data_IF_737390404938
#
_entry.id   IF_737390404938
#
_cell.length_a   1.000
_cell.length_b   1.000
_cell.length_c   1.000
_cell.angle_alpha   90.00
_cell.angle_beta   90.00
_cell.angle_gamma   90.00
#
_symmetry.space_group_name_H-M   'P 1'
#
loop_
_entity.id
_entity.type
_entity.pdbx_description
1 polymer ?
#
# COMPACT_ATOMS: atom_id res chain seq x y z
N UNK A 1 -18.53 22.33 7.46
CA UNK A 1 -17.10 21.71 7.57
C UNK A 1 -16.95 20.62 6.11
N UNK A 2 -15.96 20.52 5.30
CA UNK A 2 -15.80 19.23 4.51
C UNK A 2 -15.72 18.29 5.32
N UNK A 3 -16.18 17.11 4.98
CA UNK A 3 -16.05 15.39 5.91
C UNK A 3 -16.09 14.59 4.75
N UNK A 4 -14.78 13.59 5.22
CA UNK A 4 -15.03 12.02 4.91
C UNK A 4 -16.46 12.04 4.63
N UNK A 5 -16.55 10.93 3.04
CA UNK A 5 -17.30 10.21 2.71
C UNK A 5 -17.25 8.99 2.99
N UNK A 6 -16.53 8.22 3.15
CA UNK A 6 -15.83 6.73 2.75
C UNK A 6 -15.80 6.79 4.40
N UNK A 7 -16.19 5.77 5.08
CA UNK A 7 -15.89 5.67 6.71
C UNK A 7 -15.55 3.64 6.17
N UNK A 8 -14.18 3.10 7.15
CA UNK A 8 -13.76 1.76 7.30
C UNK A 8 -13.47 1.39 5.56
N UNK A 9 -13.96 -0.17 5.00
CA UNK A 9 -14.02 -0.44 3.35
C UNK A 9 -14.77 -0.49 2.75
N UNK A 10 -15.06 -0.22 1.59
CA UNK A 10 -16.31 -0.43 0.55
C UNK A 10 -15.51 -1.27 0.07
N UNK A 11 -16.55 -2.59 -0.32
CA UNK A 11 -16.15 -3.86 -1.73
C UNK A 11 -17.38 -3.53 -2.46
N UNK A 12 -16.84 -3.58 -3.35
CA UNK A 12 -17.42 -3.63 -4.84
C UNK A 12 -16.97 -5.23 -5.98
N UNK A 13 -17.81 -5.56 -6.70
CA UNK A 13 -17.13 -6.41 -7.72
C UNK A 13 -17.90 -6.23 -8.78
N UNK A 14 -16.94 -6.25 -9.97
CA UNK A 14 -17.27 -6.23 -11.49
C UNK A 14 -18.25 -7.65 -11.82
N UNK A 15 -18.50 -7.30 -13.25
CA UNK A 15 -19.12 -8.09 -13.67
C UNK A 15 -18.49 -9.30 -14.41
N UNK A 16 -17.09 -8.48 -14.47
CA UNK A 16 -15.52 -9.45 -14.70
C UNK A 16 -15.02 -10.03 -13.81
N UNK A 17 -15.59 -9.84 -12.28
CA UNK A 17 -15.22 -10.50 -11.04
C UNK A 17 -13.90 -9.89 -10.64
N UNK A 18 -13.66 -8.52 -10.98
CA UNK A 18 -12.43 -8.06 -10.36
C UNK A 18 -13.23 -7.22 -9.17
N UNK A 19 -12.34 -7.51 -7.94
CA UNK A 19 -12.88 -6.86 -6.47
C UNK A 19 -12.02 -5.44 -6.54
N UNK A 20 -12.96 -4.36 -6.48
CA UNK A 20 -12.61 -3.30 -6.23
C UNK A 20 -12.67 -3.22 -4.34
N UNK A 21 -12.19 -2.32 -3.56
CA UNK A 21 -11.88 -1.85 -2.52
C UNK A 21 -11.51 -0.74 -2.20
N UNK A 22 -12.55 0.49 -1.69
CA UNK A 22 -12.35 1.89 -1.38
C UNK A 22 -12.43 1.80 -0.08
N UNK A 23 -11.20 2.49 0.55
CA UNK A 23 -10.84 3.06 1.85
C UNK A 23 -10.74 4.56 2.39
N UNK A 24 -11.32 3.94 3.26
CA UNK A 24 -11.50 5.57 4.15
C UNK A 24 -10.15 6.39 3.69
N UNK A 25 -10.52 7.52 3.52
CA UNK A 25 -9.24 8.86 3.78
C UNK A 25 -8.11 7.85 5.18
N UNK A 26 -6.71 8.41 4.78
CA UNK A 26 -5.76 8.73 5.25
C UNK A 26 -5.40 10.38 5.68
N UNK A 27 -4.55 10.34 6.66
CA UNK A 27 -4.44 11.52 7.32
C UNK A 27 -5.56 12.73 7.51
N UNK A 28 -6.86 12.15 7.70
CA UNK A 28 -8.11 13.03 7.24
C UNK A 28 -7.93 14.02 8.57
N UNK A 29 -8.05 15.00 8.59
CA UNK A 29 -8.76 16.09 9.95
C UNK A 29 -10.07 15.75 10.22
N UNK A 30 -10.99 15.20 9.46
CA UNK A 30 -12.16 14.88 10.06
C UNK A 30 -12.59 13.73 10.55
N UNK A 31 -11.50 12.76 10.11
CA UNK A 31 -11.58 11.32 11.07
C UNK A 31 -10.93 11.89 12.07
N UNK A 32 -9.91 12.17 12.36
CA UNK A 32 -9.03 12.90 13.71
C UNK A 32 -10.29 13.36 14.53
N UNK A 33 -10.63 14.48 14.21
CA UNK A 33 -11.87 15.33 14.76
C UNK A 33 -12.89 14.63 15.36
N UNK A 34 -13.25 13.31 14.69
CA UNK A 34 -14.10 12.46 15.77
C UNK A 34 -13.67 11.36 16.44
N UNK A 35 -12.26 11.34 16.30
CA UNK A 35 -11.58 10.31 17.12
C UNK A 35 -11.34 10.87 18.65
N UNK A 36 -11.41 12.47 18.28
CA UNK A 36 -10.97 12.73 19.50
C UNK A 36 -12.05 13.20 20.77
N UNK A 37 -11.53 12.73 22.11
CA UNK A 37 -12.06 12.83 23.30
C UNK A 37 -11.95 13.78 23.97
N UNK A 38 -12.50 14.57 24.78
CA UNK A 38 -12.49 15.96 25.54
C UNK A 38 -11.21 15.86 25.81
N UNK A 39 -10.52 14.64 26.64
CA UNK A 39 -9.37 14.47 27.25
C UNK A 39 -7.84 14.25 26.51
N UNK A 40 -8.63 14.24 25.22
CA UNK A 40 -7.16 13.92 23.59
C UNK A 40 -7.06 12.36 23.20
N UNK A 41 -7.80 11.38 24.67
CA UNK A 41 -7.60 10.03 24.13
C UNK A 41 -8.42 9.52 22.89
N UNK A 42 -7.87 8.33 22.22
CA UNK A 42 -8.79 8.50 21.27
C UNK A 42 -10.36 7.22 21.42
N UNK A 43 -11.44 7.51 20.81
CA UNK A 43 -12.83 7.21 21.21
C UNK A 43 -12.13 5.72 20.38
N UNK A 44 -11.52 5.53 19.86
CA UNK A 44 -11.04 3.68 19.05
C UNK A 44 -9.77 3.69 19.72
N UNK A 45 -10.24 2.19 20.44
CA UNK A 45 -9.43 1.39 20.60
C UNK A 45 -8.35 1.00 19.31
N UNK A 46 -7.25 0.79 19.01
CA UNK A 46 -6.58 0.64 17.74
C UNK A 46 -5.87 -0.57 17.77
N UNK A 47 -5.25 -0.59 19.53
CA UNK A 47 -4.32 -1.93 20.06
C UNK A 47 -5.00 -2.44 21.10
N UNK A 48 -4.92 -3.96 21.28
CA UNK A 48 -6.10 -4.73 22.42
C UNK A 48 -5.40 -4.04 23.85
N UNK A 49 -5.79 -3.18 24.49
CA UNK A 49 -5.97 -3.17 25.93
C UNK A 49 -5.00 -1.63 26.80
N UNK A 50 -5.05 -0.71 25.19
CA UNK A 50 -4.07 0.57 25.30
C UNK A 50 -4.98 2.08 25.02
N UNK A 51 -5.05 2.33 26.13
CA UNK A 51 -5.42 4.00 25.26
C UNK A 51 -4.85 4.84 24.58
N UNK A 52 -4.58 5.21 23.76
CA UNK A 52 -3.93 6.33 23.28
C UNK A 52 -4.02 7.42 23.12
N UNK A 53 -3.04 8.37 22.48
CA UNK A 53 -3.82 9.73 22.16
C UNK A 53 -4.41 9.68 20.37
N UNK A 54 -5.19 10.52 20.28
CA UNK A 54 -6.02 10.42 19.23
C UNK A 54 -5.36 10.74 18.05
N UNK A 55 -4.01 11.18 18.16
CA UNK A 55 -3.34 11.60 16.75
C UNK A 55 -2.25 10.14 16.35
N UNK A 56 -2.27 9.64 17.61
CA UNK A 56 -1.14 8.47 17.46
C UNK A 56 -2.11 7.39 17.01
N UNK A 57 -3.29 7.20 17.47
CA UNK A 57 -4.23 6.23 17.21
C UNK A 57 -4.48 6.44 15.57
N UNK A 58 -4.77 7.54 15.08
CA UNK A 58 -4.91 7.93 14.01
C UNK A 58 -4.08 7.55 13.14
N UNK A 59 -2.92 7.82 13.09
CA UNK A 59 -1.49 7.37 12.60
C UNK A 59 -1.38 6.23 12.59
N UNK A 60 -1.63 4.94 13.70
CA UNK A 60 -1.53 3.31 13.27
C UNK A 60 -3.14 3.02 12.64
N UNK A 61 -3.69 3.58 12.79
CA UNK A 61 -5.26 3.37 12.02
C UNK A 61 -4.71 3.25 10.00
N UNK A 62 -3.99 4.68 10.09
CA UNK A 62 -3.33 4.70 8.37
C UNK A 62 -2.90 3.71 8.32
N UNK A 63 -1.64 3.35 9.12
CA UNK A 63 -0.72 2.12 9.30
C UNK A 63 -1.06 0.42 8.85
N UNK A 64 -2.22 0.07 10.12
CA UNK A 64 -2.49 -0.85 9.97
C UNK A 64 -3.65 -1.05 8.67
N UNK A 65 -4.61 0.15 8.19
CA UNK A 65 -5.58 -0.35 6.69
C UNK A 65 -4.54 -0.14 5.66
N UNK A 66 -2.95 0.45 5.96
CA UNK A 66 -2.18 0.02 4.68
C UNK A 66 -1.54 -1.17 4.40
N UNK A 67 -0.88 -2.00 5.54
CA UNK A 67 -0.84 -3.70 5.47
C UNK A 67 -1.52 -3.89 5.47
N UNK A 68 -3.15 -4.17 5.96
CA UNK A 68 -3.73 -4.99 5.16
C UNK A 68 -3.88 -5.10 3.88
N UNK A 69 -4.38 -3.35 3.64
CA UNK A 69 -4.50 -3.56 1.37
C UNK A 69 -3.42 -4.04 0.79
N UNK A 70 -1.82 -3.72 1.70
CA UNK A 70 -0.96 -4.50 0.57
C UNK A 70 -1.01 -6.21 0.88
N UNK A 71 -1.60 -6.69 2.00
CA UNK A 71 -1.73 -7.85 2.23
C UNK A 71 -2.28 -8.88 1.62
N UNK A 72 -3.64 -8.03 1.25
CA UNK A 72 -5.17 -8.68 0.49
C UNK A 72 -5.06 -8.89 -0.82
N UNK A 73 -4.66 -7.32 -1.45
CA UNK A 73 -4.83 -6.89 -2.64
C UNK A 73 -4.06 -7.61 -3.78
N UNK A 74 -4.20 -7.51 -5.09
CA UNK A 74 -2.78 -7.80 -5.95
C UNK A 74 -2.49 -6.47 -6.29
N UNK A 75 -2.76 -5.61 -6.31
CA UNK A 75 -2.54 -4.10 -6.77
C UNK A 75 -3.03 -3.21 -5.88
N UNK A 76 -2.61 -2.04 -5.21
CA UNK A 76 -2.89 -1.22 -4.31
C UNK A 76 -2.37 0.00 -5.14
N UNK A 77 -3.25 1.24 -5.33
CA UNK A 77 -3.31 2.46 -5.82
C UNK A 77 -3.39 3.67 -5.28
N UNK A 78 -2.08 4.21 -4.57
CA UNK A 78 -1.61 5.24 -3.59
C UNK A 78 -1.84 6.52 -4.75
N UNK A 79 -2.76 6.94 -3.72
CA UNK A 79 -3.70 8.44 -4.72
C UNK A 79 -2.89 9.31 -3.62
N UNK A 80 -2.25 10.41 -4.50
CA UNK A 80 -1.85 11.90 -3.91
C UNK A 80 -2.61 12.62 -4.74
N UNK A 81 -2.30 14.09 -3.54
CA UNK A 81 -2.34 15.35 -4.16
C UNK A 81 -1.06 16.66 -4.49
N UNK A 82 -1.34 16.47 -5.63
CA UNK A 82 0.39 17.82 -5.85
C UNK A 82 1.63 16.78 -6.27
N UNK A 83 2.21 17.25 -6.20
CA UNK A 83 3.31 16.95 -6.31
C UNK A 83 4.56 16.55 -5.24
N UNK A 84 4.00 17.20 -3.39
CA UNK A 84 5.18 17.32 -2.73
C UNK A 84 4.11 16.88 -1.87
N UNK A 85 3.94 15.60 -2.04
CA UNK A 85 3.22 15.03 -0.84
C UNK A 85 3.83 13.46 -0.77
N UNK A 86 5.06 14.34 0.36
CA UNK A 86 5.95 12.78 0.75
C UNK A 86 5.10 11.85 1.89
N UNK A 87 3.98 12.35 2.67
CA UNK A 87 3.48 12.23 3.81
C UNK A 87 2.67 10.63 3.66
N UNK A 88 2.31 10.76 2.29
CA UNK A 88 1.57 9.33 1.41
C UNK A 88 3.21 8.17 1.34
N UNK A 89 4.33 8.65 0.38
CA UNK A 89 5.17 8.05 0.34
C UNK A 89 5.88 7.63 2.06
N UNK A 90 5.61 8.33 3.13
CA UNK A 90 6.40 7.77 4.30
C UNK A 90 5.66 6.80 4.44
N UNK A 91 4.19 6.88 5.00
CA UNK A 91 3.21 5.68 5.22
C UNK A 91 3.25 4.86 4.20
N UNK A 92 3.55 4.36 2.88
CA UNK A 92 3.79 3.30 2.01
C UNK A 92 4.92 2.57 2.60
N UNK A 93 6.22 3.82 2.65
CA UNK A 93 7.46 3.14 3.27
C UNK A 93 7.60 2.52 4.70
N UNK A 94 6.47 3.03 5.90
CA UNK A 94 6.25 2.25 7.29
C UNK A 94 5.72 1.28 6.88
N UNK A 95 4.57 0.95 5.80
CA UNK A 95 3.88 -0.28 5.57
C UNK A 95 4.81 -1.22 5.06
N UNK A 96 5.70 -1.08 3.88
CA UNK A 96 6.64 -2.10 3.84
C UNK A 96 7.11 -2.82 4.61
N UNK A 97 7.92 -1.67 5.81
CA UNK A 97 8.53 -2.12 6.65
C UNK A 97 7.85 -3.06 7.90
N UNK A 98 6.90 -3.04 7.99
CA UNK A 98 5.61 -3.40 9.13
C UNK A 98 5.02 -4.64 9.26
N UNK A 99 4.41 -4.80 7.65
CA UNK A 99 3.77 -5.83 7.05
C UNK A 99 4.60 -7.27 7.01
N UNK A 100 5.84 -7.62 7.80
CA UNK A 100 6.52 -8.19 8.09
C UNK A 100 5.17 -9.48 9.17
N UNK A 101 5.37 -10.43 8.97
CA UNK A 101 5.08 -11.66 9.52
C UNK A 101 3.54 -11.69 9.42
N UNK A 102 2.88 -10.68 8.39
CA UNK A 102 1.53 -11.09 7.80
C UNK A 102 1.36 -12.06 6.52
N UNK A 103 0.21 -13.40 6.63
CA UNK A 103 0.46 -13.97 5.64
C UNK A 103 -0.16 -13.47 4.55
N UNK A 104 -0.12 -14.29 3.45
CA UNK A 104 -0.70 -14.26 2.06
C UNK A 104 -2.25 -15.20 2.40
N UNK A 105 -3.30 -14.42 1.91
CA UNK A 105 -4.25 -15.05 1.76
C UNK A 105 -4.70 -16.52 1.58
N UNK A 106 -3.52 -16.78 0.73
CA UNK A 106 -3.58 -18.42 0.55
C UNK A 106 -2.86 -19.18 0.98
N UNK A 107 -2.12 -19.13 1.95
CA UNK A 107 -1.32 -19.81 3.15
C UNK A 107 -2.39 -20.30 4.31
N UNK A 108 -3.91 -19.09 5.02
CA UNK A 108 -4.22 -19.56 5.92
C UNK A 108 -5.14 -20.77 5.48
N UNK A 109 -5.68 -21.17 4.67
CA UNK A 109 -6.40 -22.79 4.28
C UNK A 109 -6.21 -23.91 4.83
N UNK A 110 -4.66 -23.64 5.29
CA UNK A 110 -4.01 -25.00 6.05
C UNK A 110 -4.66 -25.57 6.82
N UNK A 111 -5.70 -24.91 7.98
CA UNK A 111 -6.23 -24.74 9.14
C UNK A 111 -7.54 -25.43 8.80
N UNK A 112 -7.41 -27.01 8.90
CA UNK A 112 -8.61 -27.74 8.92
C UNK A 112 -8.25 -28.71 10.45
N UNK A 113 -8.16 -28.70 11.82
CA UNK A 113 -7.95 -29.60 12.62
C UNK A 113 -8.88 -30.79 12.54
N UNK A 114 -8.01 -32.19 11.92
CA UNK A 114 -8.17 -33.29 12.09
C UNK A 114 -6.54 -33.62 12.86
N UNK A 115 -6.93 -33.93 14.37
CA UNK A 115 -5.93 -34.96 15.01
C UNK A 115 -4.25 -34.88 15.43
N UNK A 116 -3.47 -34.42 15.80
CA UNK A 116 -2.53 -34.75 16.42
C UNK A 116 -1.21 -35.83 15.54
N UNK A 117 -0.44 -35.24 15.77
CA UNK A 117 1.13 -35.71 16.09
C UNK A 117 2.27 -34.66 15.78
N UNK A 118 2.92 -34.87 17.15
CA UNK A 118 3.95 -33.77 16.72
C UNK A 118 4.61 -33.92 15.81
N UNK A 119 6.15 -33.35 15.52
CA UNK A 119 6.91 -33.27 14.07
C UNK A 119 7.91 -33.76 14.97
N UNK A 120 8.09 -34.73 15.37
CA UNK A 120 8.97 -35.70 15.15
C UNK A 120 9.99 -35.30 14.56
N UNK A 121 11.56 -34.20 14.85
CA UNK A 121 12.76 -34.28 14.25
C UNK A 121 13.18 -35.74 13.61
N UNK A 122 13.63 -35.41 12.21
CA UNK A 122 15.01 -36.08 11.45
C UNK A 122 15.01 -35.31 10.46
N UNK A 123 16.39 -35.31 10.27
CA UNK A 123 17.04 -34.94 9.80
C UNK A 123 17.33 -34.87 8.39
N UNK A 124 17.61 -34.05 6.98
CA UNK A 124 18.82 -34.76 5.78
C UNK A 124 17.99 -34.16 4.43
N UNK A 125 17.68 -33.08 3.80
CA UNK A 125 18.46 -32.73 2.98
C UNK A 125 18.47 -31.39 2.62
N UNK A 126 20.15 -30.82 2.22
CA UNK A 126 20.36 -29.42 1.60
C UNK A 126 19.22 -28.91 0.72
N UNK A 127 18.44 -28.12 1.44
CA UNK A 127 17.71 -27.11 0.44
C UNK A 127 18.18 -25.36 0.90
N UNK A 128 19.15 -25.04 0.88
CA UNK A 128 19.46 -23.50 0.85
C UNK A 128 18.03 -23.35 0.65
N UNK A 129 18.41 -21.87 1.83
CA UNK A 129 16.78 -21.54 2.69
C UNK A 129 16.79 -20.72 1.72
N UNK A 130 15.87 -20.27 0.81
CA UNK A 130 14.83 -19.23 0.11
C UNK A 130 14.10 -19.30 0.89
N UNK A 131 14.10 -18.10 1.62
CA UNK A 131 13.64 -16.89 2.05
C UNK A 131 12.21 -17.11 1.42
N UNK A 132 10.94 -17.76 1.92
CA UNK A 132 9.81 -17.60 1.16
C UNK A 132 9.91 -16.01 1.09
N UNK A 133 9.54 -15.38 0.28
CA UNK A 133 9.72 -14.53 -0.34
C UNK A 133 7.78 -13.56 -0.01
N UNK A 134 7.60 -12.90 0.97
CA UNK A 134 7.20 -12.54 1.30
C UNK A 134 6.06 -12.06 0.73
N UNK A 135 4.81 -12.20 0.33
CA UNK A 135 3.60 -11.84 -0.67
C UNK A 135 3.16 -10.13 -0.25
N UNK A 136 3.36 -9.37 -1.40
CA UNK A 136 3.04 -7.94 -1.46
C UNK A 136 2.44 -7.64 -2.17
N UNK A 137 0.82 -6.82 -2.16
CA UNK A 137 0.59 -6.30 -3.94
C UNK A 137 1.62 -4.78 -4.05
N UNK A 138 1.62 -4.47 -5.29
CA UNK A 138 1.91 -4.02 -6.30
C UNK A 138 1.44 -2.54 -6.52
N UNK A 139 2.13 -1.23 -6.00
CA UNK A 139 1.98 -0.26 -5.53
C UNK A 139 1.51 0.25 -7.20
N UNK A 140 0.79 1.50 -7.34
CA UNK A 140 0.54 2.24 -8.13
C UNK A 140 0.47 3.68 -8.00
N UNK A 141 1.27 4.28 -7.74
CA UNK A 141 1.19 5.88 -7.22
C UNK A 141 0.67 6.53 -8.43
N UNK A 142 -0.10 7.49 -7.63
CA UNK A 142 -1.30 8.43 -8.71
C UNK A 142 -1.19 9.57 -8.50
N UNK A 143 -0.58 10.70 -9.00
CA UNK A 143 -0.76 12.19 -8.07
C UNK A 143 -1.83 12.70 -8.89
N UNK A 144 -2.42 13.58 -8.35
CA UNK A 144 -3.98 13.87 -9.15
C UNK A 144 -3.78 15.58 -8.67
N UNK A 145 -5.05 16.27 -9.55
CA UNK A 145 -5.34 17.59 -9.55
C UNK A 145 -3.94 18.37 -9.35
N UNK A 146 -2.81 17.97 -10.35
CA UNK A 146 -1.84 18.65 -10.93
C UNK A 146 -2.10 19.66 -11.91
N UNK A 147 -1.10 20.86 -11.56
CA UNK A 147 -1.53 21.93 -12.62
C UNK A 147 -0.51 21.78 -13.94
N UNK A 148 -0.70 22.62 -14.78
CA UNK A 148 0.52 22.66 -15.79
C UNK A 148 1.77 22.55 -15.90
N UNK A 149 2.42 23.63 -14.70
CA UNK A 149 4.16 23.87 -13.90
C UNK A 149 4.05 22.77 -13.69
N UNK A 150 3.64 21.70 -12.69
CA UNK A 150 3.99 20.55 -12.55
C UNK A 150 3.99 19.88 -13.36
N UNK A 151 3.66 19.60 -14.58
CA UNK A 151 3.42 18.90 -15.69
C UNK A 151 4.91 19.10 -16.69
N UNK A 152 5.52 20.02 -16.41
CA UNK A 152 6.74 20.34 -17.00
C UNK A 152 7.79 18.80 -17.32
N UNK A 153 8.02 18.78 -18.21
CA UNK A 153 9.00 17.07 -18.67
C UNK A 153 10.01 17.32 -17.64
N UNK A 154 11.00 18.19 -17.44
CA UNK A 154 11.62 18.80 -16.29
C UNK A 154 11.14 17.86 -14.70
N UNK A 155 9.72 18.62 -14.05
CA UNK A 155 9.35 18.28 -12.85
C UNK A 155 9.41 16.37 -12.92
N UNK A 156 8.71 16.43 -14.25
CA UNK A 156 7.75 14.82 -14.42
C UNK A 156 9.07 14.14 -14.06
N UNK A 157 10.36 14.17 -15.05
CA UNK A 157 11.80 13.63 -14.64
C UNK A 157 12.16 13.64 -13.01
N UNK A 158 12.25 14.54 -12.39
CA UNK A 158 12.33 15.08 -11.26
C UNK A 158 11.52 14.14 -10.49
N UNK A 159 10.44 14.11 -10.32
CA UNK A 159 9.31 12.94 -9.72
C UNK A 159 9.81 12.02 -9.61
N UNK A 160 10.05 11.13 -11.23
CA UNK A 160 10.10 9.85 -11.14
C UNK A 160 11.26 9.28 -10.33
N UNK A 161 12.40 10.65 -10.83
CA UNK A 161 14.23 10.51 -10.07
C UNK A 161 13.68 9.96 -8.16
N UNK A 162 13.11 11.02 -7.60
CA UNK A 162 12.75 11.31 -6.31
C UNK A 162 11.88 9.87 -5.89
N UNK A 163 11.10 9.37 -6.56
CA UNK A 163 10.41 8.26 -5.96
C UNK A 163 11.04 6.88 -6.38
N UNK A 164 11.43 6.96 -7.57
CA UNK A 164 12.44 5.88 -7.40
C UNK A 164 13.58 5.62 -6.23
N UNK A 165 14.22 6.82 -6.23
CA UNK A 165 15.04 6.64 -5.41
C UNK A 165 14.87 6.83 -3.54
N UNK A 166 13.62 6.95 -3.23
CA UNK A 166 12.99 7.06 -2.32
C UNK A 166 12.55 5.58 -1.59
N UNK A 167 12.35 4.88 -2.72
CA UNK A 167 12.20 3.31 -2.32
C UNK A 167 13.50 2.43 -3.11
N UNK A 168 14.37 2.99 -2.84
CA UNK A 168 15.65 2.48 -3.82
C UNK A 168 15.56 0.53 -3.39
N UNK A 169 15.19 0.70 -2.29
CA UNK A 169 15.75 -0.69 -1.30
C UNK A 169 14.17 -1.23 -0.59
N UNK A 170 13.37 -0.51 -1.21
CA UNK A 170 12.17 -1.54 -0.51
C UNK A 170 11.17 -2.61 -1.03
N UNK A 171 10.56 -2.97 -0.61
CA UNK A 171 9.79 -4.40 -1.59
C UNK A 171 8.98 -4.43 -2.05
N UNK A 172 8.97 -2.92 -2.41
CA UNK A 172 7.54 -2.71 -4.04
C UNK A 172 8.41 -2.48 -4.71
N UNK A 173 9.83 -2.49 -4.90
CA UNK A 173 11.10 -2.61 -6.15
C UNK A 173 11.03 -4.12 -6.35
N UNK A 174 10.45 -4.89 -6.51
CA UNK A 174 10.68 -6.22 -6.99
C UNK A 174 11.74 -6.72 -7.95
N UNK A 175 12.61 -6.86 -8.30
CA UNK A 175 13.06 -7.47 -9.42
C UNK A 175 12.45 -8.81 -9.24
N UNK A 176 11.70 -8.84 -10.73
CA UNK A 176 11.63 -10.31 -11.19
C UNK A 176 13.06 -10.54 -11.81
N UNK A 177 13.46 -11.65 -11.25
CA UNK A 177 15.15 -12.39 -11.48
C UNK A 177 14.75 -12.54 -12.71
N UNK A 178 15.96 -11.98 -13.71
CA UNK A 178 16.24 -12.51 -15.00
C UNK A 178 17.85 -12.83 -14.75
N UNK A 179 18.43 -13.27 -14.53
CA UNK A 179 19.83 -13.74 -14.77
C UNK A 179 20.68 -12.74 -15.75
N UNK A 180 21.17 -11.87 -15.34
CA UNK A 180 21.45 -10.83 -16.47
C UNK A 180 22.99 -11.11 -16.20
N UNK A 181 24.10 -12.37 -16.67
CA UNK A 181 24.64 -12.08 -17.68
C UNK A 181 25.48 -11.15 -18.33
N UNK A 182 26.14 -10.35 -17.86
CA UNK A 182 27.29 -9.41 -18.63
C UNK A 182 26.50 -8.75 -19.55
N UNK A 183 25.90 -7.67 -19.89
CA UNK A 183 27.30 -6.97 -21.25
C UNK A 183 27.23 -5.36 -21.27
N UNK A 184 28.19 -5.08 -21.08
CA UNK A 184 28.42 -3.77 -21.12
C UNK A 184 28.07 -2.83 -22.77
N UNK A 185 27.25 -2.30 -23.13
CA UNK A 185 27.44 -1.13 -23.72
C UNK A 185 26.15 -0.84 -24.37
N UNK A 186 26.12 0.91 -24.92
CA UNK A 186 25.80 1.51 -25.87
C UNK A 186 23.74 1.90 -25.69
N UNK A 187 23.65 2.91 -25.10
CA UNK A 187 23.06 3.53 -25.60
C UNK A 187 21.28 2.97 -25.69
N UNK A 188 20.64 3.88 -24.62
CA UNK A 188 18.75 4.12 -24.86
C UNK A 188 17.75 2.81 -24.52
N UNK A 189 17.18 2.21 -23.33
CA UNK A 189 15.96 1.33 -23.55
C UNK A 189 16.79 0.42 -22.74
N UNK A 190 16.72 0.37 -21.74
CA UNK A 190 16.00 -0.60 -20.59
C UNK A 190 16.40 -0.60 -18.77
N UNK A 191 16.04 0.66 -18.47
CA UNK A 191 15.58 0.60 -17.09
C UNK A 191 14.21 0.29 -16.84
N UNK A 192 13.37 -0.28 -17.32
CA UNK A 192 12.09 -0.47 -17.03
C UNK A 192 11.38 -1.37 -15.98
N UNK A 193 13.05 -2.47 -15.54
CA UNK A 193 12.43 -3.39 -14.83
C UNK A 193 12.21 -3.28 -13.14
N UNK A 194 12.47 -1.66 -12.81
CA UNK A 194 12.93 -1.92 -11.70
C UNK A 194 11.96 -0.27 -11.35
N UNK A 195 11.70 -0.03 -12.64
CA UNK A 195 10.38 1.55 -12.25
C UNK A 195 9.23 1.06 -11.32
N UNK A 196 8.79 2.07 -10.21
CA UNK A 196 7.38 2.28 -9.50
C UNK A 196 6.82 2.52 -10.45
N UNK A 197 5.43 2.06 -10.08
CA UNK A 197 4.64 3.01 -11.63
C UNK A 197 3.72 3.94 -11.19
N UNK A 198 4.15 4.93 -11.65
CA UNK A 198 3.79 6.23 -11.26
C UNK A 198 2.48 6.90 -12.77
N UNK A 199 1.70 7.73 -12.15
CA UNK A 199 0.55 7.94 -12.88
C UNK A 199 0.16 9.21 -12.50
N UNK A 200 0.18 10.09 -13.43
CA UNK A 200 -0.45 11.81 -13.12
C UNK A 200 -1.51 12.23 -13.90
N UNK A 201 -2.35 12.62 -13.09
CA UNK A 201 -3.57 13.43 -13.49
C UNK A 201 -3.94 14.52 -13.19
N UNK A 202 -3.93 15.72 -14.31
CA UNK A 202 -4.37 16.91 -14.36
C UNK A 202 -5.69 17.35 -13.70
N UNK A 203 -5.52 18.34 -12.90
CA UNK A 203 -6.87 18.96 -12.75
C UNK A 203 -7.92 19.27 -13.84
N UNK A 204 -9.25 19.40 -13.34
CA UNK A 204 -10.26 19.28 -13.92
C UNK A 204 -10.84 20.67 -14.75
N UNK A 205 -10.17 21.54 -13.77
CA UNK A 205 -10.51 22.82 -14.32
C UNK A 205 -9.09 23.38 -14.19
N UNK A 206 -8.29 23.62 -15.65
CA UNK A 206 -7.91 24.17 -16.42
C UNK A 206 -8.14 25.43 -16.83
N UNK A 207 -7.95 26.54 -16.60
CA UNK A 207 -8.00 27.83 -16.53
C UNK A 207 -8.41 27.79 -18.27
N UNK A 208 -9.60 28.25 -18.59
CA UNK A 208 -10.14 28.47 -20.48
C UNK A 208 -9.32 29.07 -21.44
N UNK A 209 -7.93 30.20 -20.87
CA UNK A 209 -6.52 30.80 -21.17
C UNK A 209 -5.88 30.36 -21.84
N UNK A 210 -5.51 28.86 -21.80
CA UNK A 210 -4.34 28.05 -22.24
C UNK A 210 -4.18 26.86 -23.16
N UNK A 211 -4.10 27.00 -24.27
CA UNK A 211 -3.92 25.86 -25.09
C UNK A 211 -4.15 24.41 -24.38
N UNK A 212 -4.42 23.61 -25.07
CA UNK A 212 -3.97 22.15 -24.19
C UNK A 212 -2.79 22.10 -24.77
N UNK A 213 -1.53 22.12 -23.31
CA UNK A 213 -0.12 21.92 -23.77
C UNK A 213 -0.12 20.25 -23.39
N UNK A 214 -0.80 19.63 -22.76
CA UNK A 214 -0.83 18.48 -22.04
C UNK A 214 -2.48 17.28 -21.90
N UNK A 215 -2.35 16.35 -22.07
CA UNK A 215 -2.93 15.61 -21.95
C UNK A 215 -4.48 15.74 -20.76
N UNK A 216 -5.58 15.43 -21.42
CA UNK A 216 -6.85 16.24 -20.38
C UNK A 216 -7.06 15.39 -19.34
N UNK A 217 -7.77 15.32 -18.41
CA UNK A 217 -7.93 14.96 -16.76
C UNK A 217 -8.85 12.97 -16.96
N UNK A 218 -9.79 13.33 -18.11
CA UNK A 218 -10.67 12.23 -18.33
C UNK A 218 -9.67 11.20 -19.00
N UNK A 219 -8.88 11.74 -20.11
CA UNK A 219 -8.02 10.82 -21.29
C UNK A 219 -7.51 10.21 -20.03
N UNK A 220 -6.13 11.16 -19.21
CA UNK A 220 -5.39 10.32 -18.28
C UNK A 220 -5.96 9.32 -17.49
N UNK A 221 -6.97 9.35 -17.22
CA UNK A 221 -7.92 8.51 -16.34
C UNK A 221 -8.34 7.64 -16.61
N UNK A 222 -8.87 7.49 -18.33
CA UNK A 222 -8.98 6.11 -19.19
C UNK A 222 -7.55 5.24 -19.52
N UNK A 223 -6.57 6.00 -19.30
CA UNK A 223 -5.02 5.81 -19.36
C UNK A 223 -4.70 4.96 -18.46
N UNK A 224 -4.95 5.30 -16.89
CA UNK A 224 -4.52 4.77 -15.99
C UNK A 224 -5.38 3.67 -15.63
N UNK A 225 -6.79 3.45 -16.10
CA UNK A 225 -7.85 2.63 -15.90
C UNK A 225 -7.30 1.30 -16.66
N UNK A 226 -6.98 1.36 -18.03
CA UNK A 226 -6.42 0.78 -18.92
C UNK A 226 -5.30 -0.35 -18.49
N UNK A 227 -4.44 0.60 -18.26
CA UNK A 227 -2.89 0.44 -18.09
C UNK A 227 -3.28 -0.70 -16.49
N UNK A 228 -3.79 -0.49 -15.24
CA UNK A 228 -4.15 -1.04 -13.96
C UNK A 228 -4.84 -2.43 -14.48
N UNK A 229 -6.15 -2.39 -15.07
CA UNK A 229 -6.66 -3.13 -15.58
C UNK A 229 -5.80 -4.85 -16.39
N UNK A 230 -4.88 -4.09 -17.06
CA UNK A 230 -4.09 -4.97 -18.14
C UNK A 230 -2.90 -5.36 -17.11
N UNK A 231 -2.59 -4.75 -15.94
CA UNK A 231 -1.51 -5.33 -14.85
C UNK A 231 -1.80 -6.72 -14.83
N UNK A 232 -0.62 -7.49 -14.79
CA UNK A 232 -0.59 -8.96 -14.08
C UNK A 232 -0.07 -8.71 -12.48
N UNK A 233 -0.88 -8.17 -11.42
CA UNK A 233 -0.24 -7.95 -10.43
C UNK A 233 0.24 -9.26 -9.41
N UNK A 234 0.98 -8.66 -8.22
CA UNK A 234 1.56 -9.93 -7.66
C UNK A 234 0.06 -10.76 -7.56
N UNK A 235 0.73 -12.22 -8.09
CA UNK A 235 -0.01 -13.66 -7.42
C UNK A 235 0.55 -13.69 -6.42
N UNK A 236 -0.89 -14.43 -5.19
CA UNK A 236 -0.64 -15.24 -3.92
C UNK A 236 0.07 -16.41 -4.24
N UNK A 237 0.59 -16.97 -3.22
CA UNK A 237 1.25 -18.17 -3.19
C UNK A 237 0.75 -19.62 -4.04
N UNK A 238 -0.91 -19.71 -3.77
CA UNK A 238 -1.79 -20.40 -4.32
C UNK A 238 -3.28 -19.74 -5.06
N UNK A 239 -4.08 -20.36 -5.68
CA UNK A 239 -4.84 -20.25 -6.02
C UNK A 239 -5.83 -20.10 -4.60
N UNK A 240 -6.96 -18.73 -4.75
CA UNK A 240 -7.90 -18.88 -3.83
C UNK A 240 -9.24 -18.02 -4.43
N UNK A 241 -10.28 -19.09 -4.11
CA UNK A 241 -11.64 -18.61 -4.26
C UNK A 241 -12.05 -17.36 -3.97
N UNK A 242 -12.79 -16.32 -4.23
CA UNK A 242 -13.14 -15.35 -3.95
C UNK A 242 -14.00 -15.16 -2.47
N UNK A 243 -14.35 -16.59 -2.35
CA UNK A 243 -14.96 -16.67 -0.50
C UNK A 243 -13.87 -17.46 -0.10
N UNK A 244 -13.12 -17.50 0.11
CA UNK A 244 -12.09 -18.14 0.82
C UNK A 244 -10.88 -16.92 1.06
N UNK A 245 -10.63 -15.97 -0.37
CA UNK A 245 -10.06 -14.61 -0.35
C UNK A 245 -10.85 -13.86 0.95
N UNK A 246 -12.09 -13.61 1.24
CA UNK A 246 -13.01 -12.86 1.91
C UNK A 246 -12.70 -13.65 3.27
N UNK A 247 -12.89 -14.82 3.44
CA UNK A 247 -12.77 -15.41 4.95
C UNK A 247 -10.93 -15.00 5.39
N UNK A 248 -10.45 -15.21 4.63
CA UNK A 248 -8.76 -15.22 5.10
C UNK A 248 -8.23 -13.91 4.89
N UNK A 249 -8.82 -13.05 4.59
CA UNK A 249 -8.77 -11.70 5.01
C UNK A 249 -9.24 -11.05 6.17
N UNK A 250 -10.46 -11.62 6.45
CA UNK A 250 -10.82 -11.27 8.01
C UNK A 250 -9.84 -11.97 9.31
N UNK A 251 -9.41 -12.72 8.74
CA UNK A 251 -8.51 -13.83 9.66
C UNK A 251 -7.15 -12.64 9.51
N UNK A 252 -6.86 -11.90 8.23
CA UNK A 252 -5.33 -11.15 8.42
C UNK A 252 -5.82 -9.77 9.04
N UNK A 253 -6.77 -9.31 9.35
CA UNK A 253 -7.02 -8.34 9.96
C UNK A 253 -7.28 -8.35 11.30
N UNK A 254 -7.36 -9.88 11.79
CA UNK A 254 -7.32 -9.75 13.31
C UNK A 254 -5.73 -10.04 13.57
N UNK A 255 -4.92 -10.64 12.14
CA UNK A 255 -3.26 -10.54 12.20
C UNK A 255 -3.00 -9.17 12.74
N UNK A 256 -3.41 -8.61 11.62
CA UNK A 256 -2.69 -6.55 11.60
C UNK A 256 -2.82 -6.09 13.07
N UNK A 257 -4.48 -6.30 13.50
CA UNK A 257 -4.59 -5.52 14.76
C UNK A 257 -4.24 -6.23 16.00
N UNK A 258 -3.31 -7.49 16.44
CA UNK A 258 -2.48 -8.30 16.74
C UNK A 258 -1.38 -8.54 16.70
N UNK A 259 -0.64 -7.20 15.66
CA UNK A 259 0.98 -7.27 15.22
C UNK A 259 1.76 -6.91 16.53
N UNK A 260 2.94 -7.71 16.86
CA UNK A 260 3.69 -7.55 17.63
C UNK A 260 4.52 -6.36 17.31
N UNK A 261 4.83 -6.42 16.15
CA UNK A 261 5.85 -5.52 14.91
C UNK A 261 4.92 -4.15 14.93
N UNK A 262 3.95 -3.93 14.60
CA UNK A 262 3.06 -2.92 14.76
C UNK A 262 2.96 -2.12 16.36
N UNK A 263 2.90 -3.16 17.00
CA UNK A 263 3.16 -2.95 18.78
C UNK A 263 4.27 -2.32 19.40
N UNK A 264 5.38 -2.24 18.33
CA UNK A 264 6.37 -2.15 19.07
C UNK A 264 7.13 -0.84 18.32
N UNK A 265 6.16 -0.76 17.11
CA UNK A 265 6.24 0.75 16.59
C UNK A 265 6.08 1.70 16.85
N UNK A 266 4.83 1.41 17.69
CA UNK A 266 3.98 2.23 18.16
C UNK A 266 4.63 2.37 19.89
N UNK A 267 5.50 1.65 20.25
CA UNK A 267 5.80 1.80 21.54
C UNK A 267 7.05 3.10 21.20
N UNK A 268 7.45 3.07 20.26
CA UNK A 268 8.86 3.66 19.85
C UNK A 268 8.03 4.93 19.20
N UNK A 269 7.16 5.37 18.32
CA UNK A 269 6.63 6.47 18.50
C UNK A 269 6.16 7.33 20.20
N UNK A 270 5.92 6.58 20.84
CA UNK A 270 5.21 6.99 22.39
C UNK A 270 6.95 7.18 23.08
N UNK A 271 7.51 6.40 22.71
CA UNK A 271 9.41 6.82 23.40
C UNK A 271 9.89 8.31 22.38
N UNK A 272 9.46 8.16 21.37
CA UNK A 272 10.38 9.75 20.61
C UNK A 272 9.56 10.69 20.87
N UNK A 273 8.51 10.48 22.12
CA UNK A 273 8.17 12.34 22.55
C UNK A 273 7.19 12.96 21.43
N UNK A 274 7.03 11.80 19.73
CA UNK A 274 5.52 13.17 18.87
C UNK A 274 4.85 13.57 19.54
N UNK A 275 4.33 12.20 20.53
CA UNK A 275 2.78 12.25 21.32
C UNK A 275 2.28 12.72 21.98
N UNK A 276 3.62 13.40 23.05
CA UNK A 276 3.68 13.57 24.28
C UNK A 276 2.66 14.61 24.31
N UNK A 277 1.54 14.72 25.28
CA UNK A 277 0.89 16.37 25.44
C UNK A 277 1.98 16.95 26.71
#
# INVERSE_FOLDING_TARGET
MSKHCTVGIETRVSTERIILLDAQPVFSPSLLAEMIRPDGSSTISVMTGESLSAELAHELMSIQLGVFLVSICHIIIVVSEGVHDLSMWQLMSTVDLLKHGIPDPSSLSLSHPQSSSFPSEKEGKDKTGEVAEEYMASPVFVHTKLRNEDLTPHNLTQLRKALSQFFLDSSFVRSKGTNISVQVNSQSSNLDSHVLKLFLLPSKHQDNSSRALYESSVSALWKLRDQVLSMSGSSFSRTVSERDWLKNSAKIWDLVKGSSTISDYCKMLQMSGMFRR
#
